data_IF_760083995249
#
_entry.id   IF_760083995249
#
_cell.length_a   1.000
_cell.length_b   1.000
_cell.length_c   1.000
_cell.angle_alpha   90.00
_cell.angle_beta   90.00
_cell.angle_gamma   90.00
#
_symmetry.space_group_name_H-M   'P 1'
#
loop_
_entity.id
_entity.type
_entity.pdbx_description
1 polymer ?
#
# COMPACT_ATOMS: atom_id res chain seq x y z
N UNK A 1 4.47 -36.52 36.51
CA UNK A 1 3.58 -36.73 35.28
C UNK A 1 2.62 -36.78 36.03
N UNK A 2 1.59 -35.33 35.49
CA UNK A 2 0.11 -35.90 34.66
C UNK A 2 -0.43 -35.06 33.64
N UNK A 3 -0.96 -35.78 32.91
CA UNK A 3 -1.39 -34.91 31.63
C UNK A 3 -2.72 -34.73 31.93
N UNK A 4 -2.51 -32.92 31.55
CA UNK A 4 -4.16 -32.52 31.42
C UNK A 4 -4.33 -32.04 29.66
N UNK A 5 -5.06 -33.10 29.57
CA UNK A 5 -5.43 -33.02 28.01
C UNK A 5 -7.28 -32.58 28.37
N UNK A 6 -7.60 -31.65 27.82
CA UNK A 6 -8.95 -31.01 27.48
C UNK A 6 -9.33 -30.25 26.54
N UNK A 7 -9.83 -31.16 25.41
CA UNK A 7 -10.87 -30.99 24.85
C UNK A 7 -10.84 -29.62 23.95
N UNK A 8 -11.06 -29.70 22.49
CA UNK A 8 -11.17 -28.90 21.19
C UNK A 8 -12.50 -28.52 21.33
N UNK A 9 -12.90 -27.45 21.18
CA UNK A 9 -14.05 -26.74 20.96
C UNK A 9 -14.13 -25.95 19.34
N UNK A 10 -14.19 -26.92 18.47
CA UNK A 10 -14.58 -26.56 16.89
C UNK A 10 -16.02 -25.54 17.42
N UNK A 11 -16.28 -23.83 16.99
CA UNK A 11 -16.90 -23.20 17.11
C UNK A 11 -17.06 -22.64 15.58
N UNK A 12 -17.63 -23.23 14.42
CA UNK A 12 -18.35 -22.97 13.58
C UNK A 12 -19.35 -21.51 13.42
N UNK A 13 -19.01 -20.90 12.41
CA UNK A 13 -19.60 -20.07 11.13
C UNK A 13 -20.39 -19.17 12.19
N UNK A 14 -20.39 -17.83 11.14
CA UNK A 14 -20.75 -17.23 10.42
C UNK A 14 -20.33 -16.20 9.65
N UNK A 15 -19.88 -16.64 8.10
CA UNK A 15 -19.60 -15.66 7.62
C UNK A 15 -20.89 -14.82 6.46
N UNK A 16 -20.87 -13.82 7.45
CA UNK A 16 -21.91 -12.75 7.07
C UNK A 16 -21.07 -11.95 5.50
N UNK A 17 -21.59 -12.67 4.37
CA UNK A 17 -21.63 -12.28 2.76
C UNK A 17 -22.59 -10.97 2.59
N UNK A 18 -22.20 -10.17 3.18
CA UNK A 18 -23.12 -9.13 2.33
C UNK A 18 -22.85 -8.50 0.70
N UNK A 19 -24.03 -8.85 0.22
CA UNK A 19 -23.85 -8.37 -1.33
C UNK A 19 -24.93 -6.95 -1.25
N UNK A 20 -24.14 -6.24 -1.60
CA UNK A 20 -24.99 -4.38 -1.65
C UNK A 20 -25.49 -5.03 -3.42
N UNK A 21 -26.44 -4.92 -3.45
CA UNK A 21 -27.06 -5.15 -4.95
C UNK A 21 -27.64 -3.62 -5.22
N UNK A 22 -26.86 -2.43 -5.73
CA UNK A 22 -27.02 -1.24 -5.66
C UNK A 22 -28.17 -1.35 -7.10
N UNK A 23 -29.29 -1.59 -6.77
CA UNK A 23 -29.94 -1.44 -8.52
C UNK A 23 -31.19 -0.21 -8.32
N UNK A 24 -30.45 1.02 -8.88
CA UNK A 24 -31.52 2.10 -9.05
C UNK A 24 -32.56 1.97 -10.43
N UNK A 25 -33.58 1.65 -10.05
CA UNK A 25 -34.44 1.04 -11.35
C UNK A 25 -35.20 2.91 -11.67
N UNK A 26 -34.68 3.57 -12.67
CA UNK A 26 -35.24 4.22 -13.75
C UNK A 26 -35.47 3.42 -14.85
N UNK A 27 -37.05 3.75 -15.14
CA UNK A 27 -37.49 3.07 -16.33
C UNK A 27 -38.00 4.28 -17.79
N UNK A 28 -37.31 3.01 -19.04
CA UNK A 28 -38.12 2.86 -20.31
C UNK A 28 -37.66 2.50 -21.60
N UNK A 29 -37.30 1.51 -21.90
CA UNK A 29 -37.71 1.46 -23.40
C UNK A 29 -36.33 1.32 -24.08
N UNK A 30 -35.73 -0.03 -24.79
CA UNK A 30 -35.38 -0.47 -26.47
C UNK A 30 -33.85 0.10 -26.73
N UNK A 31 -33.36 -1.51 -26.76
CA UNK A 31 -32.13 -0.78 -27.68
C UNK A 31 -31.58 -2.99 -27.38
N UNK A 32 -32.15 -3.61 -27.89
CA UNK A 32 -31.17 -4.46 -27.92
C UNK A 32 -29.63 -4.50 -28.82
N UNK A 33 -28.40 -3.88 -27.69
CA UNK A 33 -26.81 -4.22 -28.87
C UNK A 33 -26.04 -4.89 -27.84
N UNK A 34 -25.64 -6.31 -28.43
CA UNK A 34 -24.04 -6.11 -28.14
C UNK A 34 -23.44 -6.52 -27.20
N UNK A 35 -23.07 -7.67 -26.92
CA UNK A 35 -21.98 -8.26 -25.86
C UNK A 35 -20.85 -7.56 -26.29
N UNK A 36 -20.13 -6.42 -25.25
CA UNK A 36 -19.48 -6.39 -25.89
C UNK A 36 -18.30 -6.09 -24.25
N UNK A 37 -16.82 -7.87 -24.42
CA UNK A 37 -16.17 -7.62 -23.65
C UNK A 37 -15.75 -6.48 -23.61
N UNK A 38 -15.38 -5.40 -23.37
CA UNK A 38 -14.54 -4.04 -22.79
C UNK A 38 -13.72 -4.20 -21.92
N UNK A 39 -12.34 -4.93 -22.63
CA UNK A 39 -11.22 -5.45 -21.92
C UNK A 39 -11.03 -4.30 -20.92
N UNK A 40 -10.68 -4.61 -19.65
CA UNK A 40 -10.02 -3.94 -18.82
C UNK A 40 -8.79 -3.48 -19.50
N UNK A 41 -9.28 -1.86 -20.07
CA UNK A 41 -8.15 -1.04 -19.68
C UNK A 41 -7.62 -0.64 -18.67
N UNK A 42 -6.91 -1.06 -17.95
CA UNK A 42 -5.98 -0.74 -16.78
C UNK A 42 -5.63 0.59 -17.30
N UNK A 43 -6.22 1.32 -16.55
CA UNK A 43 -6.06 2.90 -16.69
C UNK A 43 -5.01 3.01 -15.95
N UNK A 44 -3.41 2.92 -16.59
CA UNK A 44 -2.34 3.35 -15.83
C UNK A 44 -2.41 4.42 -15.18
N UNK A 45 -2.35 4.37 -13.94
CA UNK A 45 -2.20 5.51 -13.05
C UNK A 45 -1.59 6.52 -13.50
N UNK A 46 -1.81 7.64 -14.16
CA UNK A 46 -0.73 8.60 -14.15
C UNK A 46 -0.78 9.36 -13.35
N UNK A 47 0.33 9.94 -12.64
CA UNK A 47 1.32 10.22 -11.36
C UNK A 47 1.15 11.78 -12.13
N UNK A 48 1.31 12.73 -11.31
CA UNK A 48 0.95 14.34 -11.69
C UNK A 48 2.47 14.72 -10.91
N UNK A 49 2.76 16.04 -10.92
CA UNK A 49 3.61 16.42 -10.29
C UNK A 49 3.78 16.40 -8.69
N UNK A 50 2.53 16.82 -8.17
CA UNK A 50 2.60 17.07 -7.16
C UNK A 50 2.26 15.24 -6.04
N UNK A 51 2.54 14.28 -6.91
CA UNK A 51 2.76 12.46 -6.36
C UNK A 51 4.11 12.45 -6.33
N UNK A 52 4.79 13.07 -7.50
CA UNK A 52 6.05 13.10 -7.93
C UNK A 52 7.05 13.89 -6.49
N UNK A 53 6.81 15.18 -5.94
CA UNK A 53 7.08 16.32 -5.25
C UNK A 53 6.91 15.54 -3.83
N UNK A 54 5.83 14.62 -2.98
CA UNK A 54 5.55 14.36 -2.40
C UNK A 54 6.31 12.85 -1.95
N UNK A 55 6.11 11.75 -3.24
CA UNK A 55 7.39 10.95 -3.12
C UNK A 55 9.32 11.47 -2.64
N UNK A 56 9.18 12.16 -3.43
CA UNK A 56 10.50 12.81 -2.78
C UNK A 56 10.83 13.01 -1.58
N UNK A 57 10.00 13.92 -1.03
CA UNK A 57 9.91 14.14 0.12
C UNK A 57 9.73 12.75 0.94
N UNK A 58 9.08 12.15 1.40
CA UNK A 58 8.60 11.19 1.88
C UNK A 58 10.27 10.36 1.73
N UNK A 59 10.70 9.97 0.77
CA UNK A 59 12.25 9.64 0.69
C UNK A 59 13.05 9.89 1.55
N UNK A 60 13.51 11.38 1.40
CA UNK A 60 14.01 12.06 2.69
C UNK A 60 13.50 11.92 4.02
N UNK A 61 12.01 12.27 4.25
CA UNK A 61 11.54 12.07 5.92
C UNK A 61 11.38 10.43 6.29
N UNK A 62 12.03 9.08 5.22
CA UNK A 62 11.94 7.81 5.96
C UNK A 62 13.44 7.77 6.14
N UNK A 63 14.31 8.51 5.44
CA UNK A 63 15.84 8.11 5.82
C UNK A 63 16.33 9.07 6.84
N UNK A 64 15.48 10.02 7.61
CA UNK A 64 15.83 10.58 8.72
C UNK A 64 14.93 9.75 9.46
N UNK A 65 14.10 8.97 9.32
CA UNK A 65 13.35 8.32 10.67
C UNK A 65 14.31 7.27 10.84
N UNK A 66 15.08 6.69 9.61
CA UNK A 66 15.71 5.36 9.65
C UNK A 66 16.73 5.55 10.59
N UNK A 67 17.93 7.10 10.38
CA UNK A 67 19.00 7.51 11.05
C UNK A 67 18.36 7.67 12.55
N UNK A 68 17.67 8.44 12.75
CA UNK A 68 17.08 8.79 14.20
C UNK A 68 16.89 7.43 14.78
N UNK A 69 16.67 6.29 14.34
CA UNK A 69 15.98 5.12 14.74
C UNK A 69 17.54 4.40 15.09
N UNK A 70 18.84 4.52 13.84
CA UNK A 70 19.83 3.94 14.26
C UNK A 70 20.62 5.15 15.62
N UNK A 71 20.37 6.03 15.75
CA UNK A 71 21.00 7.01 16.71
C UNK A 71 20.74 6.30 18.34
N UNK A 72 19.38 5.90 18.01
CA UNK A 72 18.38 4.86 19.24
C UNK A 72 18.91 3.86 19.22
N UNK A 73 19.24 2.96 18.70
CA UNK A 73 19.81 1.90 18.62
C UNK A 73 21.42 1.66 18.91
N UNK A 74 22.31 2.65 18.95
CA UNK A 74 23.97 3.00 19.26
C UNK A 74 23.82 3.05 20.52
N UNK A 75 22.67 3.35 21.20
CA UNK A 75 22.73 4.04 22.64
C UNK A 75 22.40 2.70 23.81
N UNK A 76 23.50 2.92 24.82
CA UNK A 76 23.09 2.44 26.23
C UNK A 76 21.98 2.74 26.92
N UNK A 77 21.30 1.51 27.50
CA UNK A 77 20.54 2.64 28.56
C UNK A 77 19.11 3.07 27.88
N UNK A 78 19.15 2.76 26.96
CA UNK A 78 17.73 3.30 26.28
C UNK A 78 16.63 2.24 26.92
N UNK A 79 14.85 2.78 27.12
CA UNK A 79 14.08 2.03 27.31
C UNK A 79 13.77 0.81 26.22
N UNK A 80 13.46 -0.32 27.26
CA UNK A 80 13.16 -1.39 25.92
C UNK A 80 12.00 -0.90 24.55
N UNK A 81 11.09 -0.40 25.06
CA UNK A 81 10.02 -0.03 24.25
C UNK A 81 10.37 0.73 23.22
N UNK A 82 11.45 1.93 23.87
CA UNK A 82 11.96 2.79 22.53
C UNK A 82 12.45 1.79 22.07
N UNK A 83 13.72 1.19 22.00
CA UNK A 83 14.31 0.33 21.01
C UNK A 83 13.65 -0.53 20.24
N UNK A 84 12.50 -1.22 20.71
CA UNK A 84 11.91 -1.96 19.92
C UNK A 84 11.06 -1.08 18.96
N UNK A 85 10.29 0.28 19.34
CA UNK A 85 9.73 1.01 18.24
C UNK A 85 11.27 1.66 17.49
N UNK A 86 12.47 2.13 17.71
CA UNK A 86 13.10 2.00 16.73
C UNK A 86 13.66 0.97 15.77
N UNK A 87 13.41 -0.37 16.24
CA UNK A 87 13.73 -1.43 15.38
C UNK A 87 12.08 -1.49 14.07
N UNK A 88 11.04 -1.32 14.71
CA UNK A 88 10.15 -1.28 14.00
C UNK A 88 9.54 -0.68 12.91
N UNK A 89 10.49 1.28 13.21
CA UNK A 89 10.24 1.95 12.20
C UNK A 89 11.47 1.95 11.36
N UNK A 90 12.89 1.34 11.59
CA UNK A 90 13.36 0.97 10.41
C UNK A 90 12.79 -0.20 9.25
N UNK A 91 12.05 -1.29 10.25
CA UNK A 91 11.92 -2.29 9.55
C UNK A 91 11.16 -1.89 8.33
N UNK A 92 10.04 -1.08 8.86
CA UNK A 92 8.84 -0.70 7.82
C UNK A 92 9.40 0.43 6.87
N UNK A 93 10.09 1.90 7.20
CA UNK A 93 10.33 2.71 6.48
C UNK A 93 11.37 2.27 5.33
N UNK A 94 12.40 1.98 5.81
CA UNK A 94 14.04 1.11 4.86
C UNK A 94 12.78 0.27 3.69
N UNK A 95 11.91 -0.78 4.10
CA UNK A 95 11.59 -1.24 2.29
C UNK A 95 10.74 -0.46 1.77
N UNK A 96 9.76 0.40 2.24
CA UNK A 96 8.98 1.61 1.54
C UNK A 96 10.06 2.71 0.65
N UNK A 97 11.54 3.27 1.20
CA UNK A 97 11.97 3.58 0.35
C UNK A 97 12.31 2.98 -0.70
N UNK A 98 12.91 1.60 -0.91
CA UNK A 98 13.20 1.26 -2.05
C UNK A 98 12.04 0.89 -3.28
N UNK A 99 10.59 0.97 -2.50
CA UNK A 99 9.64 0.79 -3.26
C UNK A 99 9.44 2.34 -4.00
N UNK A 100 9.39 2.91 -3.17
CA UNK A 100 9.35 4.21 -3.76
C UNK A 100 10.40 5.16 -4.92
N UNK A 101 11.50 4.61 -4.65
CA UNK A 101 12.43 4.82 -5.57
C UNK A 101 12.60 3.78 -6.98
N UNK A 102 12.30 2.56 -6.90
CA UNK A 102 12.37 1.64 -7.77
C UNK A 102 11.29 1.79 -8.65
N UNK A 103 10.34 1.42 -7.93
CA UNK A 103 8.78 1.37 -8.27
C UNK A 103 8.14 2.04 -8.57
N UNK A 104 8.02 3.74 -7.71
CA UNK A 104 6.95 4.30 -8.39
C UNK A 104 8.36 5.88 -8.93
N UNK A 105 9.35 5.91 -8.83
CA UNK A 105 9.96 7.36 -8.92
C UNK A 105 10.66 6.71 -10.95
N UNK A 106 10.91 5.84 -10.79
CA UNK A 106 11.74 4.89 -11.77
C UNK A 106 10.40 5.23 -12.84
N UNK A 107 8.93 4.86 -12.30
CA UNK A 107 8.21 5.19 -13.53
C UNK A 107 8.16 6.27 -14.41
N UNK A 108 7.91 7.28 -12.85
CA UNK A 108 7.55 8.62 -13.43
C UNK A 108 8.67 9.10 -14.46
N UNK A 109 9.95 9.03 -14.03
CA UNK A 109 10.61 9.43 -14.89
C UNK A 109 10.97 8.97 -16.66
N UNK A 110 10.24 8.28 -16.72
CA UNK A 110 10.23 7.16 -17.69
C UNK A 110 9.08 8.13 -18.67
N UNK A 111 8.08 8.39 -17.98
CA UNK A 111 7.19 9.26 -18.57
C UNK A 111 7.22 10.66 -19.18
N UNK A 112 7.58 11.42 -18.00
CA UNK A 112 8.24 12.50 -17.85
C UNK A 112 8.96 12.61 -19.11
N UNK A 113 10.23 12.27 -19.62
CA UNK A 113 10.91 12.25 -20.83
C UNK A 113 10.51 11.64 -21.82
N UNK A 114 9.81 10.55 -21.74
CA UNK A 114 8.56 10.79 -23.49
C UNK A 114 7.98 11.24 -23.69
N UNK A 115 7.21 12.26 -22.92
CA UNK A 115 6.66 13.74 -22.93
C UNK A 115 6.80 14.73 -23.55
N UNK A 116 8.33 15.14 -23.49
CA UNK A 116 8.97 15.97 -23.24
C UNK A 116 9.38 16.30 -24.58
N UNK A 117 9.35 15.43 -25.38
CA UNK A 117 10.47 15.59 -26.87
C UNK A 117 9.71 15.82 -27.88
N UNK A 118 8.63 16.88 -27.63
CA UNK A 118 7.64 17.29 -29.00
C UNK A 118 7.01 18.43 -28.86
N UNK A 119 7.67 19.69 -28.30
CA UNK A 119 7.63 21.22 -28.56
C UNK A 119 9.55 21.80 -29.15
#
# INVERSE_FOLDING_TARGET
MRKNTITKTLATAAAATLIVSGCSQGSSSHGSHGGSESGSSQASAQFNDADVTYAEGMIMHHQQAVEMSDIILDKSGVNPDVVEMAKQIKKAQGPEIKEIEQTWLARTWVRTTSGHEGQ
#
